data_IF_784309587091
#
_entry.id   IF_784309587091
#
_cell.length_a   1.000
_cell.length_b   1.000
_cell.length_c   1.000
_cell.angle_alpha   90.00
_cell.angle_beta   90.00
_cell.angle_gamma   90.00
#
_symmetry.space_group_name_H-M   'P 1'
#
loop_
_entity.id
_entity.type
_entity.pdbx_description
1 polymer ?
#
# COMPACT_ATOMS: atom_id res chain seq x y z
N UNK A 1 -36.65 -2.30 -16.51
CA UNK A 1 -35.86 -1.05 -16.57
C UNK A 1 -35.20 -1.56 -15.99
N UNK A 2 -33.79 -1.03 -16.46
CA UNK A 2 -32.50 -1.05 -15.36
C UNK A 2 -32.03 -0.18 -14.79
N UNK A 3 -32.74 -0.09 -13.51
CA UNK A 3 -32.25 1.41 -12.28
C UNK A 3 -31.17 1.28 -12.30
N UNK A 4 -30.32 2.02 -13.06
CA UNK A 4 -28.88 2.09 -12.77
C UNK A 4 -28.61 2.79 -11.19
N UNK A 5 -28.05 2.36 -10.31
CA UNK A 5 -27.33 2.78 -9.62
C UNK A 5 -25.80 2.69 -9.23
N UNK A 6 -25.40 3.93 -8.62
CA UNK A 6 -23.91 4.21 -8.24
C UNK A 6 -23.58 3.33 -7.50
N UNK A 7 -24.34 2.74 -7.00
CA UNK A 7 -23.46 1.35 -5.79
C UNK A 7 -23.54 -0.09 -6.78
N UNK A 8 -22.36 -0.29 -6.73
CA UNK A 8 -22.37 -2.08 -7.41
C UNK A 8 -23.04 -2.99 -6.47
N UNK A 9 -24.05 -3.74 -7.00
CA UNK A 9 -24.99 -4.84 -6.41
C UNK A 9 -23.52 -6.11 -6.34
N UNK A 10 -22.57 -6.48 -6.87
CA UNK A 10 -22.06 -7.24 -7.02
C UNK A 10 -20.13 -6.69 -7.50
N UNK A 11 -19.26 -7.30 -6.15
CA UNK A 11 -18.16 -7.17 -5.89
C UNK A 11 -17.42 -7.51 -7.63
N UNK A 12 -16.56 -7.11 -8.13
CA UNK A 12 -15.35 -7.55 -9.19
C UNK A 12 -14.27 -7.38 -8.79
N UNK A 13 -13.78 -8.02 -8.57
CA UNK A 13 -12.37 -7.76 -8.31
C UNK A 13 -11.71 -7.19 -9.75
N UNK A 14 -11.93 -7.78 -11.06
CA UNK A 14 -11.49 -7.34 -12.03
C UNK A 14 -11.50 -5.85 -12.28
N UNK A 15 -12.80 -5.25 -12.44
CA UNK A 15 -13.47 -4.37 -12.54
C UNK A 15 -13.06 -3.43 -11.42
N UNK A 16 -13.17 -3.73 -9.87
CA UNK A 16 -12.59 -3.01 -9.02
C UNK A 16 -11.26 -2.67 -9.15
N UNK A 17 -9.97 -3.47 -9.74
CA UNK A 17 -8.99 -3.39 -9.76
C UNK A 17 -8.26 -2.63 -10.80
N UNK A 18 -9.07 -2.58 -12.31
CA UNK A 18 -8.99 -1.56 -13.86
C UNK A 18 -9.07 -0.07 -13.17
N UNK A 19 -8.06 0.60 -13.81
CA UNK A 19 -8.20 2.47 -13.66
C UNK A 19 -9.32 3.18 -14.39
N UNK A 20 -9.75 2.60 -14.96
CA UNK A 20 -10.38 2.57 -16.42
C UNK A 20 -11.95 1.95 -16.72
N UNK A 21 -11.99 1.01 -16.28
CA UNK A 21 -12.78 -0.23 -16.12
C UNK A 21 -13.22 -1.02 -17.78
N UNK A 22 -12.07 -0.72 -18.27
CA UNK A 22 -11.70 -1.68 -19.07
C UNK A 22 -11.18 -2.99 -19.00
N UNK A 23 -10.57 -2.88 -18.48
CA UNK A 23 -9.91 -4.82 -18.21
C UNK A 23 -10.68 -5.59 -18.68
N UNK A 24 -10.33 -6.73 -19.24
CA UNK A 24 -11.15 -7.75 -19.78
C UNK A 24 -10.42 -9.14 -18.62
N UNK A 25 -8.45 -8.49 -18.90
CA UNK A 25 -7.70 -9.48 -18.28
C UNK A 25 -6.92 -8.96 -16.86
N UNK A 26 -6.77 -9.68 -15.83
CA UNK A 26 -5.97 -8.99 -14.50
C UNK A 26 -5.15 -8.54 -14.89
N UNK A 27 -4.46 -7.67 -14.83
CA UNK A 27 -3.45 -7.11 -14.90
C UNK A 27 -1.98 -7.02 -14.22
N UNK A 28 -2.66 -7.62 -12.88
CA UNK A 28 -1.79 -7.49 -11.27
C UNK A 28 -1.92 -9.23 -10.72
N UNK A 29 -1.40 -9.64 -9.99
CA UNK A 29 -1.20 -10.71 -9.18
C UNK A 29 -2.25 -10.75 -8.01
N UNK A 30 -2.22 -9.22 -7.78
CA UNK A 30 -3.12 -8.96 -6.68
C UNK A 30 -4.45 -9.42 -7.08
N UNK A 31 -4.75 -9.10 -7.73
CA UNK A 31 -6.16 -9.25 -8.99
C UNK A 31 -6.56 -10.66 -9.50
N UNK A 32 -5.51 -11.02 -10.02
CA UNK A 32 -5.49 -12.41 -10.48
C UNK A 32 -5.81 -13.34 -8.54
N UNK A 33 -5.13 -12.91 -7.91
CA UNK A 33 -5.35 -13.67 -6.63
C UNK A 33 -6.89 -13.53 -6.19
N UNK A 34 -7.48 -12.36 -6.33
CA UNK A 34 -9.04 -12.16 -5.83
C UNK A 34 -9.59 -12.63 -6.67
N UNK A 35 -9.61 -12.89 -8.05
CA UNK A 35 -10.34 -13.43 -8.99
C UNK A 35 -10.59 -15.39 -8.62
N UNK A 36 -9.44 -15.33 -8.27
CA UNK A 36 -9.15 -17.07 -7.86
C UNK A 36 -9.46 -17.20 -6.13
N UNK A 37 -9.64 -16.47 -5.30
CA UNK A 37 -9.93 -16.27 -4.15
C UNK A 37 -11.34 -16.52 -3.62
N UNK A 38 -11.90 -18.03 -2.79
CA UNK A 38 -13.36 -17.86 -2.16
C UNK A 38 -13.30 -17.15 -1.07
N UNK A 39 -13.66 -16.45 -0.34
CA UNK A 39 -14.11 -15.59 0.84
C UNK A 39 -15.60 -15.98 1.27
N UNK A 40 -15.13 -15.93 2.32
CA UNK A 40 -17.13 -16.31 3.08
C UNK A 40 -16.72 -15.48 4.06
N UNK A 41 -17.29 -14.11 4.55
CA UNK A 41 -17.55 -13.59 5.89
C UNK A 41 -18.25 -14.41 6.89
N UNK A 42 -16.96 -13.96 8.46
CA UNK A 42 -17.12 -14.25 9.36
C UNK A 42 -18.22 -14.52 10.14
N UNK A 43 -18.97 -15.80 9.77
CA UNK A 43 -20.49 -15.63 10.95
C UNK A 43 -20.52 -15.37 11.82
N UNK A 44 -19.72 -14.85 13.24
CA UNK A 44 -19.79 -14.75 13.85
C UNK A 44 -19.85 -13.18 14.29
N UNK A 45 -20.28 -12.36 13.39
CA UNK A 45 -20.75 -11.00 12.97
C UNK A 45 -22.16 -10.92 13.10
N UNK A 46 -22.77 -10.70 14.06
CA UNK A 46 -24.38 -10.35 14.44
C UNK A 46 -24.45 -8.83 14.18
N UNK A 47 -25.41 -8.85 13.80
CA UNK A 47 -26.47 -7.40 13.66
C UNK A 47 -26.54 -7.02 11.90
N UNK A 48 -27.49 -6.43 11.96
CA UNK A 48 -28.01 -5.77 10.31
C UNK A 48 -26.81 -4.76 10.07
N UNK A 49 -26.21 -5.90 8.70
CA UNK A 49 -25.39 -5.03 7.44
C UNK A 49 -25.73 -3.93 7.24
N UNK A 50 -26.89 -3.59 6.62
CA UNK A 50 -27.40 -2.21 6.25
C UNK A 50 -27.11 -0.90 6.95
N UNK A 51 -26.97 -1.40 8.59
CA UNK A 51 -27.45 -0.44 9.85
C UNK A 51 -26.19 -0.52 10.41
N UNK A 52 -24.99 -1.20 9.55
CA UNK A 52 -23.18 -1.46 10.23
C UNK A 52 -22.08 -0.07 9.11
N UNK A 53 -21.85 0.89 9.62
CA UNK A 53 -21.16 1.66 9.15
C UNK A 53 -19.51 1.01 9.90
N UNK A 54 -18.65 1.04 8.65
CA UNK A 54 -17.25 0.45 8.41
C UNK A 54 -16.42 2.17 8.83
N UNK A 55 -15.54 2.12 9.69
CA UNK A 55 -14.91 3.06 9.95
C UNK A 55 -13.46 2.59 10.29
N UNK A 56 -12.42 3.78 9.07
CA UNK A 56 -10.84 2.84 9.40
C UNK A 56 -10.02 4.00 9.41
N UNK A 57 -8.41 3.89 9.10
CA UNK A 57 -7.80 5.06 9.43
C UNK A 57 -7.86 5.39 10.94
N UNK A 58 -8.18 4.52 11.82
CA UNK A 58 -7.95 5.33 13.34
C UNK A 58 -6.68 5.21 13.64
N UNK A 59 -6.63 6.28 15.18
CA UNK A 59 -5.19 5.94 15.42
C UNK A 59 -5.75 4.32 16.17
N UNK A 60 -4.35 3.78 16.51
CA UNK A 60 -4.04 2.56 17.71
C UNK A 60 -4.29 2.62 18.94
N UNK A 61 -4.46 4.23 19.18
CA UNK A 61 -4.57 4.96 20.51
C UNK A 61 -6.33 4.70 20.69
N UNK A 62 -6.92 4.83 20.00
CA UNK A 62 -8.48 5.08 20.05
C UNK A 62 -9.15 4.33 20.47
N UNK A 63 -9.68 4.66 21.64
CA UNK A 63 -11.17 3.79 22.58
C UNK A 63 -12.16 3.45 21.79
N UNK A 64 -13.14 2.32 21.72
CA UNK A 64 -14.09 2.26 21.90
C UNK A 64 -15.43 3.25 22.24
N UNK A 65 -15.33 4.08 23.35
CA UNK A 65 -15.51 4.96 24.21
C UNK A 65 -15.52 6.28 23.17
N UNK A 66 -13.95 6.55 23.44
CA UNK A 66 -13.96 7.91 21.88
C UNK A 66 -14.46 7.17 20.31
N UNK A 67 -14.87 6.42 19.91
CA UNK A 67 -15.81 6.29 19.08
C UNK A 67 -17.04 6.25 19.19
N UNK A 68 -17.65 5.73 20.77
CA UNK A 68 -19.06 6.19 20.83
C UNK A 68 -19.37 7.84 21.26
N UNK A 69 -18.45 8.52 21.53
CA UNK A 69 -18.55 9.75 22.09
C UNK A 69 -18.66 10.61 20.46
N UNK A 70 -17.74 9.97 19.81
CA UNK A 70 -17.84 10.65 18.54
C UNK A 70 -18.70 10.67 17.57
N UNK A 71 -19.25 8.93 17.33
CA UNK A 71 -20.34 9.24 16.76
C UNK A 71 -21.58 8.86 17.03
N UNK A 72 -21.60 9.43 18.99
CA UNK A 72 -22.95 9.21 19.11
C UNK A 72 -24.07 10.25 18.83
N UNK A 73 -23.13 11.37 18.24
CA UNK A 73 -23.67 12.79 17.81
C UNK A 73 -24.53 12.86 16.49
N UNK A 74 -24.48 11.81 15.58
CA UNK A 74 -25.33 11.38 14.32
C UNK A 74 -26.51 10.18 14.72
N UNK A 75 -26.59 9.38 16.06
CA UNK A 75 -27.55 9.12 16.48
C UNK A 75 -27.51 8.06 17.26
N UNK A 76 -28.04 6.99 17.92
CA UNK A 76 -28.34 5.72 18.47
C UNK A 76 -27.74 4.71 18.22
N UNK A 77 -26.73 4.06 18.78
CA UNK A 77 -25.68 3.19 18.60
C UNK A 77 -25.96 2.18 19.23
N UNK A 78 -26.40 1.18 18.64
CA UNK A 78 -26.49 -0.18 19.32
C UNK A 78 -25.43 -1.06 19.58
N UNK A 79 -24.49 -1.10 18.53
CA UNK A 79 -23.06 -1.50 19.17
C UNK A 79 -21.60 -1.13 18.39
N UNK A 80 -20.64 -1.11 18.69
CA UNK A 80 -19.26 -1.00 18.69
C UNK A 80 -18.88 -2.03 18.65
N UNK A 81 -17.77 -2.09 17.50
CA UNK A 81 -16.58 -3.22 17.77
C UNK A 81 -15.38 -2.70 16.97
N UNK A 82 -14.61 -2.67 17.96
CA UNK A 82 -13.19 -2.30 17.42
C UNK A 82 -12.37 -3.50 17.46
N UNK A 83 -12.01 -3.73 15.88
CA UNK A 83 -11.04 -4.89 15.40
C UNK A 83 -9.97 -4.86 15.90
N UNK A 84 -9.20 -5.36 16.97
CA UNK A 84 -8.10 -5.87 17.71
C UNK A 84 -7.73 -7.18 17.26
N UNK A 85 -6.09 -6.76 17.08
CA UNK A 85 -5.23 -8.43 16.64
C UNK A 85 -5.45 -9.11 18.32
N UNK A 86 -5.64 -10.99 18.05
CA UNK A 86 -5.88 -11.26 18.88
C UNK A 86 -4.89 -11.42 19.81
N UNK A 87 -3.50 -11.60 19.00
CA UNK A 87 -2.05 -12.33 19.62
C UNK A 87 -1.85 -10.45 20.04
N UNK A 88 -1.63 -9.96 19.76
CA UNK A 88 -0.73 -8.29 20.04
C UNK A 88 -2.07 -7.54 21.17
N UNK A 89 -3.21 -7.98 20.67
CA UNK A 89 -4.50 -7.12 21.52
C UNK A 89 -4.53 -5.66 20.61
N UNK A 90 -3.43 -5.00 19.68
CA UNK A 90 -3.79 -3.91 19.40
C UNK A 90 -4.42 -3.50 18.73
N UNK A 91 -5.04 -2.25 18.52
CA UNK A 91 -6.19 -1.85 17.12
C UNK A 91 -5.47 -2.31 16.11
N UNK A 92 -6.46 -2.76 15.18
CA UNK A 92 -5.90 -2.53 13.46
C UNK A 92 -6.28 -1.62 12.84
N UNK A 93 -6.54 -0.24 13.73
CA UNK A 93 -7.02 0.98 12.89
C UNK A 93 -8.21 0.94 12.67
N UNK A 94 -9.14 -0.40 12.56
CA UNK A 94 -10.65 -0.27 12.22
C UNK A 94 -11.44 -0.71 13.31
N UNK A 95 -13.12 -0.24 12.87
CA UNK A 95 -14.17 -0.57 14.04
C UNK A 95 -15.50 -0.42 12.94
N UNK A 96 -16.42 -1.22 13.42
CA UNK A 96 -17.64 -1.37 13.32
C UNK A 96 -18.95 -0.85 13.86
N UNK A 97 -19.25 0.11 13.51
CA UNK A 97 -20.57 0.94 14.58
C UNK A 97 -22.05 0.31 13.83
N UNK A 98 -22.90 -0.62 14.52
CA UNK A 98 -24.06 -1.06 14.49
C UNK A 98 -24.84 0.10 14.59
N UNK A 99 -25.68 1.07 13.94
CA UNK A 99 -26.94 1.97 14.25
C UNK A 99 -28.51 1.48 14.76
N UNK A 100 -29.07 2.22 15.42
CA UNK A 100 -30.33 1.59 15.90
C UNK A 100 -31.40 1.99 14.33
N UNK A 101 -30.98 3.36 13.52
CA UNK A 101 -32.11 3.91 12.70
C UNK A 101 -30.76 3.77 11.56
N UNK A 102 -31.56 3.80 10.29
CA UNK A 102 -30.94 4.54 8.64
C UNK A 102 -30.61 5.50 8.66
N UNK A 103 -31.13 6.56 8.97
CA UNK A 103 -31.30 7.93 9.28
C UNK A 103 -29.96 8.51 9.59
N UNK A 104 -29.51 7.58 10.70
CA UNK A 104 -28.27 8.07 11.19
C UNK A 104 -27.17 7.19 10.47
N UNK A 105 -26.76 5.89 10.30
CA UNK A 105 -26.16 5.68 8.98
C UNK A 105 -25.86 6.54 8.19
N UNK A 106 -27.00 7.39 7.55
CA UNK A 106 -26.54 8.17 6.33
C UNK A 106 -25.79 9.28 6.61
N UNK A 107 -26.24 10.35 7.63
CA UNK A 107 -26.38 11.05 8.45
C UNK A 107 -24.74 11.14 8.83
N UNK A 108 -24.03 10.21 9.62
CA UNK A 108 -22.58 9.56 9.86
C UNK A 108 -21.65 9.40 8.37
N UNK A 109 -22.58 8.65 7.67
CA UNK A 109 -21.82 8.20 5.84
C UNK A 109 -21.08 9.71 5.48
N UNK A 110 -22.47 10.63 5.38
CA UNK A 110 -22.06 12.19 4.79
C UNK A 110 -21.05 12.77 5.55
N UNK A 111 -21.38 12.97 7.21
CA UNK A 111 -20.55 14.27 7.51
C UNK A 111 -19.12 13.54 8.11
N UNK A 112 -19.18 12.31 8.77
CA UNK A 112 -17.85 11.57 9.27
C UNK A 112 -16.92 11.16 8.82
N UNK A 113 -17.15 11.29 7.63
CA UNK A 113 -16.03 10.64 6.42
C UNK A 113 -14.77 12.25 6.83
N UNK A 114 -13.53 11.76 6.70
CA UNK A 114 -12.69 12.60 6.82
C UNK A 114 -11.97 13.68 8.17
N UNK A 115 -13.25 13.29 8.92
CA UNK A 115 -13.36 13.60 10.35
C UNK A 115 -11.85 13.42 10.84
N UNK A 116 -11.25 13.98 11.61
CA UNK A 116 -10.17 14.05 12.40
C UNK A 116 -10.06 13.43 14.05
N UNK A 117 -9.87 12.37 14.16
CA UNK A 117 -9.99 11.83 15.58
C UNK A 117 -8.25 11.66 15.81
N UNK A 118 -7.82 11.68 17.19
CA UNK A 118 -6.27 11.47 17.78
C UNK A 118 -5.54 12.23 16.53
N UNK A 119 -6.02 13.32 15.90
CA UNK A 119 -4.90 13.79 14.62
C UNK A 119 -4.97 12.77 13.64
N UNK A 120 -5.57 12.00 12.95
CA UNK A 120 -5.79 11.02 11.79
C UNK A 120 -7.35 11.45 11.33
N UNK A 121 -7.10 11.31 9.96
CA UNK A 121 -7.91 11.26 9.03
C UNK A 121 -9.20 9.89 9.31
N UNK A 122 -10.01 10.22 9.78
CA UNK A 122 -10.80 9.14 9.62
C UNK A 122 -11.78 8.42 7.74
N UNK A 123 -11.47 7.11 7.41
CA UNK A 123 -12.30 7.06 6.44
C UNK A 123 -13.41 6.37 7.02
N UNK A 124 -15.14 6.60 6.62
CA UNK A 124 -15.97 6.07 6.61
C UNK A 124 -16.72 5.46 5.65
N UNK A 125 -17.14 4.60 5.81
CA UNK A 125 -17.79 3.99 4.29
C UNK A 125 -19.14 2.71 4.80
N UNK A 126 -20.12 2.44 4.26
CA UNK A 126 -20.94 1.51 4.80
C UNK A 126 -20.45 -0.21 4.95
N UNK A 127 -20.64 -0.82 5.96
CA UNK A 127 -19.90 -2.59 5.73
C UNK A 127 -20.26 -3.02 4.24
N UNK A 128 -19.03 -3.40 3.77
CA UNK A 128 -19.29 -3.90 2.44
C UNK A 128 -19.04 -5.52 2.75
N UNK A 129 -18.59 -6.10 3.74
CA UNK A 129 -18.31 -7.52 3.77
C UNK A 129 -19.64 -8.42 3.74
N UNK A 130 -20.60 -7.93 4.49
CA UNK A 130 -22.05 -8.99 4.62
C UNK A 130 -23.47 -8.35 3.23
N UNK A 131 -22.92 -7.06 2.94
CA UNK A 131 -23.62 -6.60 2.44
C UNK A 131 -24.19 -6.39 0.29
N UNK A 132 -21.99 -6.44 -0.09
CA UNK A 132 -21.96 -6.54 -1.24
C UNK A 132 -21.36 -8.25 -1.76
N UNK A 133 -22.27 -8.74 -2.56
CA UNK A 133 -22.05 -9.75 -2.92
C UNK A 133 -20.90 -10.09 -3.89
N UNK A 134 -19.99 -11.39 -3.32
CA UNK A 134 -18.41 -11.79 -3.67
C UNK A 134 -17.56 -10.65 -3.19
N UNK A 135 -17.88 -9.81 -2.40
CA UNK A 135 -16.43 -9.15 -1.67
C UNK A 135 -15.54 -9.84 -1.20
N UNK A 136 -14.63 -9.31 -1.53
CA UNK A 136 -13.17 -9.94 -1.57
C UNK A 136 -12.24 -8.81 -0.56
N UNK A 137 -11.64 -9.16 0.53
CA UNK A 137 -11.19 -8.36 1.22
C UNK A 137 -9.37 -8.35 0.87
N UNK A 138 -8.81 -7.27 1.98
CA UNK A 138 -7.45 -6.59 0.69
C UNK A 138 -6.76 -7.95 0.92
N UNK A 139 -6.80 -8.44 2.36
CA UNK A 139 -5.80 -9.77 2.15
C UNK A 139 -5.58 -10.74 1.23
N UNK A 140 -6.52 -11.22 0.45
CA UNK A 140 -6.46 -12.00 -0.74
C UNK A 140 -6.11 -11.12 -1.91
N UNK A 141 -5.93 -10.04 -2.15
CA UNK A 141 -6.04 -8.98 -3.55
C UNK A 141 -7.04 -8.50 -3.59
N UNK A 142 -8.35 -8.23 -3.04
CA UNK A 142 -9.75 -7.29 -3.67
C UNK A 142 -9.47 -6.04 -2.53
N UNK A 143 -10.84 -5.74 -2.78
CA UNK A 143 -10.93 -4.29 -1.41
C UNK A 143 -10.96 -3.51 -2.28
N UNK A 144 -11.21 -2.26 -1.38
CA UNK A 144 -11.48 -1.01 -2.37
C UNK A 144 -10.33 -0.10 -1.58
N UNK A 145 -9.60 1.16 -2.58
CA UNK A 145 -8.61 1.21 -1.79
C UNK A 145 -7.06 0.87 -2.17
N UNK A 146 -5.99 1.67 -1.89
CA UNK A 146 -4.67 1.07 -1.60
C UNK A 146 -3.94 1.92 -2.37
N UNK A 147 -2.34 2.10 -1.77
CA UNK A 147 -1.53 2.61 -2.47
C UNK A 147 -0.36 0.99 -2.79
N UNK A 148 -0.44 1.30 -3.89
CA UNK A 148 1.23 0.22 -4.26
C UNK A 148 2.18 1.27 -3.68
N UNK A 149 3.70 0.72 -3.40
CA UNK A 149 4.86 1.82 -3.08
C UNK A 149 5.19 2.14 -4.50
N UNK A 150 4.57 1.86 -5.92
CA UNK A 150 4.77 2.58 -7.04
C UNK A 150 4.20 3.96 -7.51
N UNK A 151 3.04 4.08 -5.97
CA UNK A 151 2.35 5.15 -6.31
C UNK A 151 0.89 4.76 -6.98
N UNK A 152 0.64 3.85 -7.77
CA UNK A 152 -0.79 2.94 -8.41
C UNK A 152 -1.67 2.32 -7.44
N UNK A 153 -2.33 3.14 -7.83
CA UNK A 153 -4.01 2.65 -7.74
C UNK A 153 -4.21 1.16 -7.70
N UNK A 154 -4.32 0.71 -6.71
CA UNK A 154 -5.18 -0.45 -7.30
C UNK A 154 -6.85 -0.78 -7.35
N UNK A 155 -7.55 -0.39 -6.45
CA UNK A 155 -8.96 -0.19 -6.18
C UNK A 155 -9.76 1.00 -6.21
N UNK A 156 -10.21 1.24 -7.08
CA UNK A 156 -10.76 2.69 -7.14
C UNK A 156 -12.20 2.49 -6.18
N UNK A 157 -12.51 3.83 -5.41
CA UNK A 157 -13.57 3.73 -4.42
C UNK A 157 -13.91 5.32 -4.30
N UNK A 158 -14.49 5.48 -3.01
CA UNK A 158 -14.78 6.60 -2.46
C UNK A 158 -13.69 7.68 -2.77
N UNK A 159 -12.67 7.40 -1.30
CA UNK A 159 -11.97 8.17 -1.50
C UNK A 159 -10.57 8.13 -2.34
N UNK A 160 -10.72 7.88 -3.38
CA UNK A 160 -9.79 8.01 -4.24
C UNK A 160 -10.79 7.32 -5.91
N UNK A 161 -12.06 8.20 -6.06
CA UNK A 161 -12.82 7.89 -7.51
C UNK A 161 -11.59 7.91 -8.73
N UNK A 162 -12.01 6.81 -9.62
CA UNK A 162 -11.76 6.60 -11.08
C UNK A 162 -11.42 8.53 -11.67
N UNK A 163 -10.28 8.44 -12.30
CA UNK A 163 -9.82 9.35 -12.98
C UNK A 163 -9.91 9.16 -14.30
N UNK A 164 -10.71 9.67 -15.23
CA UNK A 164 -10.81 9.45 -16.52
C UNK A 164 -9.39 9.57 -17.18
N UNK A 165 -9.17 8.65 -18.40
CA UNK A 165 -7.80 8.64 -18.71
C UNK A 165 -7.25 9.89 -19.34
N UNK A 166 -6.00 9.97 -19.28
CA UNK A 166 -5.24 11.15 -20.10
C UNK A 166 -5.57 11.43 -21.44
N UNK A 167 -6.55 11.86 -21.85
CA UNK A 167 -6.60 12.05 -23.39
C UNK A 167 -5.15 12.80 -23.63
N UNK A 168 -3.95 12.03 -23.96
CA UNK A 168 -2.69 12.25 -24.54
C UNK A 168 -3.10 12.75 -26.22
N UNK A 169 -2.82 13.38 -26.95
CA UNK A 169 -2.79 13.68 -28.26
C UNK A 169 -1.68 13.11 -29.14
N UNK A 170 -2.39 12.25 -29.66
CA UNK A 170 -1.48 11.05 -30.54
C UNK A 170 -0.94 11.76 -31.63
N UNK A 171 0.46 12.52 -31.56
CA UNK A 171 1.13 13.02 -32.37
C UNK A 171 1.38 11.91 -33.37
N UNK A 172 0.78 12.48 -34.54
CA UNK A 172 1.56 11.63 -35.82
C UNK A 172 3.20 11.73 -35.56
N UNK A 173 3.97 10.59 -35.98
CA UNK A 173 4.81 10.44 -36.17
C UNK A 173 5.63 10.81 -37.45
N UNK A 174 5.30 11.94 -37.65
CA UNK A 174 5.69 12.17 -39.08
C UNK A 174 7.39 12.21 -39.37
N UNK A 175 8.33 11.08 -39.33
CA UNK A 175 9.63 11.13 -40.03
C UNK A 175 9.82 11.90 -41.32
N UNK A 176 10.38 13.19 -41.57
CA UNK A 176 10.88 13.65 -42.45
C UNK A 176 12.51 13.29 -42.51
N UNK A 177 12.58 12.25 -43.29
CA UNK A 177 13.84 12.30 -43.65
C UNK A 177 14.38 13.02 -44.70
N UNK A 178 15.35 13.88 -44.65
CA UNK A 178 16.42 14.53 -45.07
C UNK A 178 16.67 15.43 -44.56
N UNK A 179 18.58 15.23 -44.39
CA UNK A 179 19.55 16.11 -44.32
C UNK A 179 20.54 16.05 -43.76
N UNK A 180 22.02 15.88 -44.43
CA UNK A 180 23.21 16.20 -44.35
C UNK A 180 23.66 16.51 -42.95
N UNK A 181 24.32 15.71 -42.32
CA UNK A 181 26.08 15.38 -43.14
C UNK A 181 27.14 16.54 -42.30
N UNK A 182 27.76 15.83 -41.01
CA UNK A 182 28.93 16.79 -41.21
C UNK A 182 30.00 16.01 -39.99
N UNK A 183 30.61 15.03 -40.67
CA UNK A 183 31.70 14.09 -39.87
C UNK A 183 32.72 15.29 -39.29
N UNK A 184 33.23 15.75 -37.99
CA UNK A 184 33.78 16.03 -37.53
C UNK A 184 35.26 15.05 -36.72
N UNK A 185 36.14 14.95 -37.27
CA UNK A 185 36.99 13.93 -36.49
C UNK A 185 37.94 14.53 -35.81
N UNK A 186 37.83 14.55 -34.49
CA UNK A 186 39.37 15.32 -34.01
C UNK A 186 39.92 13.58 -33.03
N UNK A 187 40.96 13.37 -33.86
CA UNK A 187 42.20 12.49 -33.43
C UNK A 187 42.49 13.46 -31.48
N UNK A 188 43.18 12.79 -30.86
CA UNK A 188 44.91 12.78 -30.20
C UNK A 188 44.85 11.81 -29.17
N UNK A 189 46.03 11.47 -29.04
CA UNK A 189 46.29 10.20 -28.19
C UNK A 189 46.99 10.72 -27.04
N UNK A 190 46.78 9.36 -26.04
CA UNK A 190 48.07 9.42 -24.93
C UNK A 190 48.27 10.23 -23.65
N UNK A 191 47.89 9.98 -22.77
CA UNK A 191 48.92 9.74 -21.62
C UNK A 191 49.23 10.60 -20.50
N UNK A 192 48.98 9.94 -19.45
CA UNK A 192 49.41 10.48 -17.98
C UNK A 192 48.67 11.16 -17.31
N UNK A 193 48.65 11.61 -16.08
CA UNK A 193 49.00 10.93 -14.64
C UNK A 193 49.13 11.70 -13.61
N UNK A 194 48.47 11.66 -12.43
CA UNK A 194 49.30 12.45 -11.05
C UNK A 194 48.19 13.83 -10.60
N UNK A 195 47.81 14.17 -9.74
CA UNK A 195 47.60 13.35 -8.43
C UNK A 195 47.00 15.03 -7.89
N UNK A 196 46.62 15.14 -6.57
CA UNK A 196 46.33 15.72 -5.29
C UNK A 196 45.36 16.78 -4.58
N UNK A 197 44.74 16.84 -4.13
CA UNK A 197 44.00 17.76 -2.84
C UNK A 197 43.26 18.85 -3.55
N UNK A 198 42.18 18.74 -2.68
CA UNK A 198 41.56 20.76 -1.91
C UNK A 198 40.17 20.75 -1.90
N UNK A 199 39.82 20.09 -0.60
CA UNK A 199 38.76 20.40 0.58
C UNK A 199 37.34 21.33 -0.13
N UNK A 200 36.49 20.81 0.70
CA UNK A 200 35.57 21.35 1.31
C UNK A 200 34.44 22.09 0.67
N UNK A 201 33.12 22.01 1.01
CA UNK A 201 31.60 22.49 1.43
C UNK A 201 31.28 23.79 0.47
N UNK A 202 29.90 24.25 0.09
CA UNK A 202 28.57 23.64 0.87
C UNK A 202 27.42 23.93 -0.29
N UNK A 203 26.61 23.71 0.01
CA UNK A 203 24.90 23.93 -0.56
C UNK A 203 24.70 24.69 -1.40
N UNK A 204 23.73 24.40 -2.10
CA UNK A 204 22.95 24.67 -3.51
C UNK A 204 22.17 23.77 -4.37
N UNK A 205 21.29 23.19 -3.85
CA UNK A 205 20.68 21.96 -4.88
C UNK A 205 19.17 22.73 -5.31
N UNK A 206 19.11 23.78 -6.79
CA UNK A 206 17.90 23.99 -7.16
C UNK A 206 18.44 23.28 -8.86
N UNK A 207 17.66 22.21 -8.73
CA UNK A 207 17.87 20.95 -10.08
C UNK A 207 16.37 21.04 -10.83
N UNK A 208 16.52 22.25 -12.01
CA UNK A 208 15.86 21.89 -13.15
C UNK A 208 16.58 21.06 -13.59
N UNK A 209 15.66 20.06 -14.32
CA UNK A 209 15.75 19.00 -15.39
C UNK A 209 15.04 18.81 -15.73
N UNK A 210 15.30 19.27 -17.29
CA UNK A 210 14.43 19.26 -18.26
C UNK A 210 14.40 17.88 -18.69
N UNK A 211 13.03 17.26 -19.46
CA UNK A 211 12.59 16.09 -20.15
C UNK A 211 14.15 15.57 -21.09
N UNK A 212 14.05 14.33 -20.44
CA UNK A 212 14.65 13.03 -21.18
C UNK A 212 14.18 12.45 -22.16
N UNK A 213 14.25 12.74 -23.33
CA UNK A 213 14.18 11.69 -24.45
C UNK A 213 13.86 10.60 -23.98
N UNK A 214 13.38 9.29 -24.37
CA UNK A 214 13.46 7.88 -24.50
C UNK A 214 14.02 7.32 -25.56
N UNK A 215 14.78 6.76 -25.38
CA UNK A 215 16.07 5.97 -26.32
C UNK A 215 15.32 4.37 -26.96
N UNK A 216 15.45 4.58 -28.08
CA UNK A 216 14.93 3.07 -28.72
C UNK A 216 15.34 1.98 -28.11
N UNK A 217 14.10 0.77 -27.67
CA UNK A 217 14.69 -0.31 -26.55
C UNK A 217 15.91 -1.16 -28.11
N UNK A 218 17.19 -1.56 -27.54
CA UNK A 218 17.98 -2.12 -28.04
C UNK A 218 17.61 -3.28 -27.64
N UNK A 219 17.76 -4.85 -28.73
CA UNK A 219 17.05 -5.90 -28.60
C UNK A 219 18.13 -6.44 -27.90
N UNK A 220 18.04 -7.29 -26.72
CA UNK A 220 18.35 -8.07 -25.51
C UNK A 220 19.90 -8.91 -25.99
N UNK A 221 20.67 -8.71 -25.98
CA UNK A 221 21.60 -9.44 -26.05
C UNK A 221 22.33 -10.66 -24.95
N UNK A 222 22.83 -11.76 -25.76
CA UNK A 222 23.16 -13.11 -24.83
C UNK A 222 24.25 -12.41 -23.13
N UNK A 223 25.06 -11.33 -23.49
CA UNK A 223 25.62 -10.87 -22.24
C UNK A 223 25.00 -10.06 -21.13
N UNK A 224 23.47 -9.65 -21.62
CA UNK A 224 22.99 -8.78 -20.58
C UNK A 224 21.96 -9.95 -20.10
N UNK A 225 21.92 -11.23 -20.45
CA UNK A 225 21.09 -12.19 -19.42
C UNK A 225 22.05 -12.81 -18.85
N UNK A 226 23.41 -12.31 -18.75
CA UNK A 226 24.88 -13.40 -18.22
C UNK A 226 25.01 -12.14 -16.80
N UNK A 227 24.88 -10.86 -17.35
CA UNK A 227 25.40 -9.85 -15.96
C UNK A 227 24.18 -9.75 -15.32
N UNK A 228 22.87 -10.08 -15.39
CA UNK A 228 21.40 -10.00 -14.92
C UNK A 228 21.40 -11.01 -14.04
N UNK A 229 21.60 -12.57 -14.79
CA UNK A 229 22.03 -13.65 -14.03
C UNK A 229 23.27 -13.56 -12.37
N UNK A 230 24.28 -12.55 -13.03
CA UNK A 230 25.22 -12.26 -12.04
C UNK A 230 25.04 -11.61 -11.12
N UNK A 231 24.08 -10.41 -11.29
CA UNK A 231 23.59 -9.06 -10.51
C UNK A 231 22.51 -9.92 -9.20
N UNK A 232 21.54 -10.69 -10.09
CA UNK A 232 20.28 -11.64 -8.80
C UNK A 232 21.50 -12.36 -7.76
N UNK A 233 22.39 -13.15 -8.79
CA UNK A 233 23.07 -14.32 -8.05
C UNK A 233 23.73 -13.59 -6.38
N UNK A 234 24.22 -11.83 -6.42
CA UNK A 234 24.62 -11.16 -6.25
C UNK A 234 23.95 -10.87 -5.02
N UNK A 235 22.53 -10.35 -5.48
CA UNK A 235 21.86 -10.01 -4.09
C UNK A 235 21.57 -10.92 -3.23
N UNK A 236 21.24 -12.12 -4.11
CA UNK A 236 20.93 -13.49 -3.33
C UNK A 236 21.82 -13.90 -2.11
N UNK A 237 22.99 -13.65 -2.32
CA UNK A 237 23.88 -13.75 -1.55
C UNK A 237 24.00 -13.13 -0.04
N UNK A 238 24.07 -11.26 -0.85
CA UNK A 238 23.64 -9.93 -0.01
C UNK A 238 22.42 -10.80 0.69
N UNK A 239 21.44 -11.22 0.57
CA UNK A 239 20.45 -11.34 1.50
C UNK A 239 20.55 -12.18 2.43
N UNK A 240 21.26 -13.26 2.14
CA UNK A 240 21.68 -14.55 2.79
C UNK A 240 22.70 -14.06 3.46
N UNK A 241 23.60 -13.53 3.49
CA UNK A 241 24.65 -12.54 4.53
C UNK A 241 24.26 -11.56 5.69
N UNK A 242 22.95 -10.77 5.36
CA UNK A 242 22.26 -10.09 6.30
C UNK A 242 21.25 -10.80 7.29
N UNK A 243 20.34 -12.16 6.52
CA UNK A 243 19.91 -13.08 6.98
C UNK A 243 20.81 -13.77 8.32
N UNK A 244 22.21 -13.92 7.96
CA UNK A 244 22.99 -14.52 8.99
C UNK A 244 23.48 -13.66 9.85
N UNK A 245 23.73 -12.53 10.03
CA UNK A 245 23.99 -11.57 11.14
C UNK A 245 22.60 -10.94 11.50
N UNK A 246 21.76 -11.04 10.85
CA UNK A 246 20.01 -10.64 11.96
C UNK A 246 20.01 -11.77 13.05
N UNK A 247 20.47 -13.36 12.31
CA UNK A 247 20.41 -14.59 13.51
C UNK A 247 21.55 -14.76 14.40
N UNK A 248 22.90 -13.95 14.10
CA UNK A 248 23.64 -13.85 15.14
C UNK A 248 23.14 -12.98 16.10
N UNK A 249 22.47 -12.02 15.79
CA UNK A 249 21.91 -10.42 16.69
C UNK A 249 20.98 -11.41 17.64
N UNK A 250 20.38 -12.12 17.02
CA UNK A 250 18.96 -12.77 17.83
C UNK A 250 19.52 -13.77 18.80
N UNK A 251 20.29 -14.17 18.44
CA UNK A 251 21.09 -15.34 19.47
C UNK A 251 22.48 -14.88 20.31
N UNK A 252 22.72 -13.22 19.91
CA UNK A 252 23.50 -13.15 21.22
C UNK A 252 22.53 -12.48 22.44
N UNK A 253 21.94 -11.87 21.49
CA UNK A 253 20.18 -11.39 22.73
C UNK A 253 20.10 -12.33 23.65
N UNK A 254 19.66 -13.59 23.35
CA UNK A 254 19.04 -14.36 24.00
C UNK A 254 20.65 -15.05 24.84
N UNK A 255 21.36 -14.92 24.49
CA UNK A 255 22.42 -15.28 25.64
C UNK A 255 22.46 -14.14 26.67
N UNK A 256 22.28 -13.04 26.09
CA UNK A 256 22.51 -12.14 27.43
C UNK A 256 21.17 -12.04 28.10
N UNK A 257 20.70 -12.56 27.95
CA UNK A 257 19.04 -12.60 28.60
C UNK A 257 19.04 -13.93 29.82
N UNK A 258 19.39 -14.68 29.19
CA UNK A 258 19.63 -15.94 29.71
C UNK A 258 21.01 -15.49 31.16
N UNK A 259 21.80 -14.69 30.69
CA UNK A 259 22.59 -14.16 31.57
C UNK A 259 22.34 -13.53 32.65
N UNK A 260 21.38 -12.93 32.29
CA UNK A 260 21.07 -11.80 33.36
C UNK A 260 20.12 -12.49 34.11
N UNK A 261 19.56 -13.52 33.51
CA UNK A 261 18.39 -14.60 34.79
C UNK A 261 19.22 -15.47 35.67
N UNK A 262 20.32 -15.73 35.04
CA UNK A 262 21.15 -16.32 35.93
C UNK A 262 21.50 -15.79 36.74
N UNK A 263 22.23 -14.44 36.85
CA UNK A 263 22.68 -13.72 37.85
C UNK A 263 21.77 -13.08 38.82
N UNK A 264 20.27 -13.29 38.20
CA UNK A 264 19.30 -12.73 39.17
C UNK A 264 19.18 -13.42 40.12
N UNK A 265 18.85 -14.59 39.65
CA UNK A 265 19.31 -16.04 40.65
C UNK A 265 19.92 -15.81 41.58
N UNK A 266 21.41 -16.05 41.28
CA UNK A 266 22.42 -15.92 42.22
C UNK A 266 22.00 -14.90 43.50
N UNK A 267 21.62 -13.45 43.01
CA UNK A 267 21.56 -12.69 43.99
C UNK A 267 20.82 -12.94 44.92
N UNK A 268 19.69 -13.58 44.23
CA UNK A 268 18.06 -14.22 45.07
C UNK A 268 18.84 -14.89 46.20
N UNK A 269 19.69 -15.67 46.30
CA UNK A 269 20.13 -16.80 47.00
C UNK A 269 21.41 -16.29 47.64
N UNK A 270 21.79 -15.09 47.67
CA UNK A 270 22.82 -14.66 48.57
C UNK A 270 21.80 -13.92 49.63
N UNK A 271 20.79 -13.26 49.44
CA UNK A 271 20.05 -12.40 49.96
C UNK A 271 18.86 -13.52 51.11
N UNK A 272 18.88 -14.47 51.28
CA UNK A 272 17.98 -15.18 52.68
C UNK A 272 19.20 -15.39 53.22
#
# INVERSE_FOLDING_TARGET
MNEWTPIAKKYDPLKAGSIDGTDEEPHDRAVLRAMLSRYVPNKGVTGDPHLTLFVSRLSPQTTEEKLKEVFSRYGDIKRIRLVRDFITGFSKGYAFIEYKQENAIMKAHRDANKLVIDQREVFVDFELERNLKGWIPRRFGGGFGGKKESGQLRFGGRDRPFRKPINLPIFPHQFNSESRGEKRHRSRSRDRSHDWRGQRRDYGRDRDRGIRRPEKERPYTKDDKEQNAEHTKRERSREQAKNDKDKEKKDSKRERSRERDYRKHRSDEHNR
#
